data_IF_565423077149
#
_entry.id   IF_565423077149
#
_cell.length_a   1.000
_cell.length_b   1.000
_cell.length_c   1.000
_cell.angle_alpha   90.00
_cell.angle_beta   90.00
_cell.angle_gamma   90.00
#
_symmetry.space_group_name_H-M   'P 1'
#
loop_
_entity.id
_entity.type
_entity.pdbx_description
1 polymer ?
#
# COMPACT_ATOMS: atom_id res chain seq x y z
N UNK A 1 4.38 14.24 3.81
CA UNK A 1 5.25 13.48 5.42
C UNK A 1 6.45 14.15 5.26
N UNK A 2 7.35 14.96 4.25
CA UNK A 2 8.79 15.82 5.37
C UNK A 2 8.38 16.29 6.42
N UNK A 3 7.49 17.11 6.51
CA UNK A 3 6.95 18.09 7.59
C UNK A 3 7.02 17.25 8.99
N UNK A 4 6.55 15.79 8.71
CA UNK A 4 5.64 14.96 9.89
C UNK A 4 7.26 13.97 10.31
N UNK A 5 7.70 14.24 9.56
CA UNK A 5 9.33 13.21 10.00
C UNK A 5 10.11 14.18 10.42
N UNK A 6 10.57 15.79 9.71
CA UNK A 6 11.04 16.66 10.64
C UNK A 6 10.67 17.26 12.19
N UNK A 7 9.20 16.74 12.39
CA UNK A 7 9.00 17.88 13.22
C UNK A 7 9.10 16.58 14.39
N UNK A 8 9.02 14.99 13.67
CA UNK A 8 8.92 14.15 15.27
C UNK A 8 10.16 12.94 14.70
N UNK A 9 10.73 13.03 13.91
CA UNK A 9 11.32 11.64 13.48
C UNK A 9 10.93 10.42 13.65
N UNK A 10 9.52 10.46 13.62
CA UNK A 10 8.96 8.75 13.36
C UNK A 10 8.97 8.66 11.95
N UNK A 11 8.75 7.16 11.81
CA UNK A 11 8.45 6.87 10.46
C UNK A 11 7.05 6.71 10.20
N UNK A 12 6.92 7.03 9.18
CA UNK A 12 5.13 6.76 8.24
C UNK A 12 4.86 5.48 7.90
N UNK A 13 3.78 4.82 8.45
CA UNK A 13 3.11 3.85 7.56
C UNK A 13 1.63 4.72 7.07
N UNK A 14 1.30 3.99 6.17
CA UNK A 14 -0.27 4.57 5.55
C UNK A 14 -0.84 3.28 4.91
N UNK A 15 -2.30 3.54 5.36
CA UNK A 15 -3.22 2.82 4.63
C UNK A 15 -4.27 3.48 3.51
N UNK A 16 -3.71 3.60 2.13
CA UNK A 16 -4.09 4.25 1.13
C UNK A 16 -5.06 3.38 -0.19
N UNK A 17 -5.38 2.05 0.15
CA UNK A 17 -6.33 1.44 -0.83
C UNK A 17 -5.22 0.83 -1.94
N UNK A 18 -5.67 0.50 -2.94
CA UNK A 18 -5.26 0.18 -4.07
C UNK A 18 -3.83 1.10 -4.51
N UNK A 19 -2.87 0.78 -4.46
CA UNK A 19 -1.52 1.54 -5.72
C UNK A 19 -1.27 0.82 -6.76
N UNK A 20 -0.98 1.58 -8.26
CA UNK A 20 0.23 1.46 -9.22
C UNK A 20 1.85 1.82 -8.82
N UNK A 21 2.59 0.98 -9.22
CA UNK A 21 3.64 1.40 -9.41
C UNK A 21 4.53 2.86 -9.25
N UNK A 22 3.63 3.90 -10.15
CA UNK A 22 3.67 4.93 -10.00
C UNK A 22 3.20 5.59 -8.87
N UNK A 23 2.36 5.80 -8.01
CA UNK A 23 1.59 6.20 -7.02
C UNK A 23 3.07 5.31 -6.05
N UNK A 24 2.93 4.29 -5.68
CA UNK A 24 4.34 3.50 -4.87
C UNK A 24 5.71 4.20 -4.92
N UNK A 25 5.97 4.90 -6.04
CA UNK A 25 7.20 5.19 -6.03
C UNK A 25 6.89 7.00 -5.26
N UNK A 26 5.94 7.67 -5.70
CA UNK A 26 5.94 8.37 -5.23
C UNK A 26 5.74 8.39 -3.43
N UNK A 27 5.01 8.13 -3.20
CA UNK A 27 4.95 7.12 -1.82
C UNK A 27 6.48 7.26 -0.95
N UNK A 28 7.20 6.40 -1.99
CA UNK A 28 8.43 6.44 -1.35
C UNK A 28 9.23 7.72 -1.37
N UNK A 29 9.33 8.26 -2.96
CA UNK A 29 10.30 9.40 -2.56
C UNK A 29 9.33 10.68 -2.05
N UNK A 30 8.02 10.95 -1.43
CA UNK A 30 7.35 11.59 -0.66
C UNK A 30 7.89 11.25 1.04
N UNK A 31 8.64 10.31 1.17
CA UNK A 31 8.84 9.87 2.09
C UNK A 31 8.25 9.04 3.51
N UNK A 32 7.40 8.29 2.99
CA UNK A 32 6.88 6.71 3.62
C UNK A 32 7.40 5.64 3.56
N UNK A 33 7.59 4.94 4.97
CA UNK A 33 8.74 3.95 4.77
C UNK A 33 7.49 2.49 4.63
N UNK A 34 6.22 2.66 5.06
CA UNK A 34 5.73 1.48 5.22
C UNK A 34 4.12 1.67 4.30
N UNK A 35 3.51 0.50 3.27
CA UNK A 35 2.23 0.61 3.14
C UNK A 35 1.39 -0.73 3.76
N UNK A 36 0.63 -0.11 4.78
CA UNK A 36 -0.46 -1.51 5.42
C UNK A 36 -1.61 -1.69 3.73
N UNK A 37 -1.44 -2.89 3.49
CA UNK A 37 -2.46 -3.83 2.56
C UNK A 37 -2.93 -4.97 2.81
N UNK A 38 -4.09 -5.08 2.90
CA UNK A 38 -4.65 -6.64 3.40
C UNK A 38 -5.03 -7.87 2.29
N UNK A 39 -5.09 -8.68 2.54
CA UNK A 39 -5.87 -9.45 1.24
C UNK A 39 -7.08 -10.32 1.61
N UNK A 40 -7.14 -9.44 2.74
CA UNK A 40 -8.58 -10.14 3.89
C UNK A 40 -9.13 -11.93 4.49
N UNK A 41 -8.83 -12.33 3.11
CA UNK A 41 -9.39 -13.62 3.05
C UNK A 41 -9.24 -14.72 1.85
N UNK A 42 -9.29 -15.40 2.35
CA UNK A 42 -8.84 -16.43 0.57
C UNK A 42 -9.32 -15.83 -0.82
N UNK A 43 -8.52 -16.42 -1.73
CA UNK A 43 -9.06 -15.95 -3.36
C UNK A 43 -10.06 -16.31 -3.44
N UNK A 44 -10.51 -17.31 -3.06
CA UNK A 44 -12.22 -18.14 -3.43
C UNK A 44 -13.32 -17.90 -2.39
N UNK A 45 -12.74 -17.06 -1.25
CA UNK A 45 -13.44 -16.71 -0.63
C UNK A 45 -14.40 -14.99 -0.92
N UNK A 46 -12.88 -14.65 -1.63
CA UNK A 46 -13.15 -13.18 -1.68
C UNK A 46 -14.21 -12.52 -2.56
N UNK A 47 -14.89 -12.98 -3.66
CA UNK A 47 -16.36 -11.79 -4.30
C UNK A 47 -17.29 -12.44 -3.37
N UNK A 48 -17.34 -13.18 -2.21
CA UNK A 48 -18.23 -12.84 -1.30
C UNK A 48 -18.17 -11.66 -0.13
N UNK A 49 -16.80 -11.66 0.03
CA UNK A 49 -17.17 -10.10 0.36
C UNK A 49 -16.86 -8.70 0.33
N UNK A 50 -15.97 -8.76 -1.34
CA UNK A 50 -15.73 -7.33 -1.80
C UNK A 50 -15.83 -7.63 -3.29
N UNK A 51 -16.55 -6.79 -3.83
CA UNK A 51 -17.39 -6.62 -5.09
C UNK A 51 -16.79 -5.27 -5.94
N UNK A 52 -16.07 -4.57 -5.04
CA UNK A 52 -15.75 -3.09 -6.39
C UNK A 52 -14.35 -3.39 -6.25
N UNK A 53 -13.48 -4.12 -6.22
CA UNK A 53 -12.04 -4.98 -6.68
C UNK A 53 -11.67 -6.06 -6.80
N UNK A 54 -11.04 -6.98 -7.42
CA UNK A 54 -10.57 -7.83 -7.22
C UNK A 54 -9.49 -8.26 -6.29
N UNK A 55 -9.08 -9.51 -5.84
CA UNK A 55 -8.13 -10.14 -5.29
C UNK A 55 -6.94 -9.98 -5.88
N UNK A 56 -7.02 -9.85 -7.46
CA UNK A 56 -5.52 -9.37 -8.40
C UNK A 56 -5.75 -8.02 -7.97
N UNK A 57 -6.06 -7.18 -7.73
CA UNK A 57 -5.66 -5.75 -7.83
C UNK A 57 -5.21 -5.53 -6.31
N UNK A 58 -5.12 -6.46 -5.34
CA UNK A 58 -4.93 -6.18 -4.06
C UNK A 58 -3.25 -6.85 -4.21
N UNK A 59 -2.80 -7.92 -4.75
CA UNK A 59 -1.85 -8.61 -5.18
C UNK A 59 -1.02 -7.55 -5.94
N UNK A 60 -1.56 -6.92 -7.08
CA UNK A 60 -1.09 -5.90 -8.06
C UNK A 60 -0.40 -4.59 -7.00
N UNK A 61 -0.83 -4.00 -5.85
CA UNK A 61 -0.87 -3.23 -4.99
C UNK A 61 0.19 -3.57 -4.12
N UNK A 62 0.41 -5.02 -3.31
CA UNK A 62 1.53 -5.61 -2.71
C UNK A 62 3.00 -5.25 -3.88
N UNK A 63 2.42 -5.86 -5.08
CA UNK A 63 4.00 -5.97 -5.99
C UNK A 63 4.41 -4.46 -6.08
N UNK A 64 3.65 -3.42 -6.61
CA UNK A 64 3.79 -2.22 -6.57
C UNK A 64 4.76 -1.59 -5.04
N UNK A 65 4.08 -1.85 -4.30
CA UNK A 65 4.73 -1.64 -2.72
C UNK A 65 6.07 -2.29 -2.58
N UNK A 66 6.10 -3.44 -2.87
CA UNK A 66 7.62 -4.31 -2.45
C UNK A 66 8.43 -3.88 -3.91
N UNK A 67 7.92 -4.11 -5.02
CA UNK A 67 9.03 -2.85 -6.21
C UNK A 67 9.18 -1.52 -5.56
N UNK A 68 8.81 -0.84 -5.24
CA UNK A 68 9.29 0.81 -4.95
C UNK A 68 9.90 0.51 -3.24
N UNK A 69 10.28 -0.36 -2.57
CA UNK A 69 11.05 -0.85 -1.53
C UNK A 69 10.52 -0.28 -0.42
N UNK A 70 8.93 0.02 -0.36
CA UNK A 70 8.20 0.13 0.77
C UNK A 70 8.04 -1.62 1.18
N UNK A 71 7.82 -0.85 2.72
CA UNK A 71 7.87 -2.11 3.78
C UNK A 71 6.26 -2.69 3.79
#
# INVERSE_FOLDING_TARGET
MPRIKERHGLKICLSVGLLNPEDARRLKACGVDRVNHNLNTSRRFYPRICTTHDYQDRLDTLSAVKEAQLE
#
